data_IF_101285531301
#
_entry.id   IF_101285531301
#
_cell.length_a   1.000
_cell.length_b   1.000
_cell.length_c   1.000
_cell.angle_alpha   90.00
_cell.angle_beta   90.00
_cell.angle_gamma   90.00
#
_symmetry.space_group_name_H-M   'P 1'
#
loop_
_entity.id
_entity.type
_entity.pdbx_description
1 polymer ?
#
# COMPACT_ATOMS: atom_id res chain seq x y z
N UNK A 1 4.14 -5.28 31.49
CA UNK A 1 3.47 -3.77 32.14
C UNK A 1 2.49 -3.69 30.64
N UNK A 2 1.75 -2.60 30.07
CA UNK A 2 1.27 -2.16 28.31
C UNK A 2 0.30 -1.03 28.37
N UNK A 3 0.50 -0.58 27.14
CA UNK A 3 -0.16 0.69 27.05
C UNK A 3 -1.80 0.70 26.27
N UNK A 4 -2.40 0.77 26.80
CA UNK A 4 -3.95 0.88 25.86
C UNK A 4 -4.46 2.21 24.96
N UNK A 5 -4.30 2.06 23.35
CA UNK A 5 -4.83 2.81 22.22
C UNK A 5 -6.12 2.35 22.26
N UNK A 6 -7.14 3.47 22.90
CA UNK A 6 -8.53 3.37 22.86
C UNK A 6 -9.15 3.57 21.29
N UNK A 7 -7.97 4.54 20.75
CA UNK A 7 -8.77 4.85 18.83
C UNK A 7 -8.41 3.86 18.14
N UNK A 8 -7.51 2.61 18.20
CA UNK A 8 -6.87 1.73 17.60
C UNK A 8 -8.16 0.62 17.26
N UNK A 9 -8.47 0.57 15.81
CA UNK A 9 -9.40 -0.25 15.36
C UNK A 9 -9.29 -1.18 14.12
N UNK A 10 -9.82 -1.39 13.80
CA UNK A 10 -9.96 -2.45 12.16
C UNK A 10 -11.10 -2.33 11.32
N UNK A 11 -10.84 -2.24 9.71
CA UNK A 11 -11.68 -2.03 8.83
C UNK A 11 -11.50 -2.90 8.26
N UNK A 12 -12.85 -3.23 7.30
CA UNK A 12 -13.16 -4.08 5.90
C UNK A 12 -12.33 -3.10 5.29
N UNK A 13 -11.30 -2.81 4.84
CA UNK A 13 -10.54 -2.59 3.42
C UNK A 13 -11.52 -2.84 1.74
N UNK A 14 -11.98 -4.06 1.86
CA UNK A 14 -12.78 -4.14 0.76
C UNK A 14 -13.79 -2.86 0.88
N UNK A 15 -14.92 -2.96 2.00
CA UNK A 15 -16.09 -2.59 1.79
C UNK A 15 -15.58 -0.74 1.79
N UNK A 16 -14.65 -0.83 2.27
CA UNK A 16 -13.93 1.07 2.17
C UNK A 16 -13.71 1.47 0.84
N UNK A 17 -13.24 0.74 -0.40
CA UNK A 17 -12.91 0.70 -1.41
C UNK A 17 -14.13 0.86 -2.61
N UNK A 18 -14.84 -0.30 -1.91
CA UNK A 18 -16.38 -0.39 -2.54
C UNK A 18 -16.92 0.81 -1.98
N UNK A 19 -16.94 1.75 -0.81
CA UNK A 19 -17.69 2.21 -0.69
C UNK A 19 -17.03 3.69 -1.66
N UNK A 20 -16.05 3.85 -1.91
CA UNK A 20 -14.73 5.44 -2.61
C UNK A 20 -15.51 5.06 -3.92
N UNK A 21 -15.38 3.56 -4.50
CA UNK A 21 -15.89 3.55 -5.66
C UNK A 21 -17.61 3.64 -6.21
N UNK A 22 -18.90 3.72 -5.20
CA UNK A 22 -19.99 3.86 -5.83
C UNK A 22 -19.93 5.39 -5.24
N UNK A 23 -19.14 6.10 -4.39
CA UNK A 23 -19.40 7.56 -4.49
C UNK A 23 -18.97 8.08 -5.67
N UNK A 24 -17.90 7.69 -6.09
CA UNK A 24 -16.84 8.28 -7.62
C UNK A 24 -17.78 8.23 -8.71
N UNK A 25 -18.48 6.79 -8.18
CA UNK A 25 -19.79 6.21 -9.70
C UNK A 25 -20.93 7.50 -9.70
N UNK A 26 -21.16 7.58 -8.31
CA UNK A 26 -22.63 8.87 -8.02
C UNK A 26 -22.35 10.36 -8.47
N UNK A 27 -21.05 10.48 -8.02
CA UNK A 27 -20.81 12.14 -8.53
C UNK A 27 -20.18 12.01 -10.10
N UNK A 28 -19.84 11.29 -10.53
CA UNK A 28 -19.65 11.30 -12.15
C UNK A 28 -20.98 10.87 -13.05
N UNK A 29 -22.05 10.25 -12.24
CA UNK A 29 -23.25 9.70 -13.47
C UNK A 29 -22.87 8.81 -14.15
N UNK A 30 -21.49 8.17 -14.39
CA UNK A 30 -21.25 7.36 -14.74
C UNK A 30 -20.53 6.09 -14.34
N UNK A 31 -20.19 4.79 -14.95
CA UNK A 31 -18.64 4.12 -14.01
C UNK A 31 -17.50 5.03 -15.02
N UNK A 32 -16.55 5.60 -13.68
CA UNK A 32 -15.58 5.98 -13.60
C UNK A 32 -14.24 4.70 -14.22
N UNK A 33 -14.37 3.35 -13.56
CA UNK A 33 -13.42 2.68 -13.86
C UNK A 33 -12.99 2.10 -14.76
N UNK A 34 -12.29 1.78 -15.60
CA UNK A 34 -11.74 1.07 -16.49
C UNK A 34 -10.96 -0.39 -16.43
N UNK A 35 -11.28 -1.47 -15.85
CA UNK A 35 -10.38 -2.75 -15.56
C UNK A 35 -9.77 -3.50 -16.52
N UNK A 36 -8.96 -4.33 -16.37
CA UNK A 36 -8.04 -4.86 -17.42
C UNK A 36 -7.54 -3.57 -18.43
N UNK A 37 -6.88 -2.97 -18.08
CA UNK A 37 -6.37 -1.59 -18.86
C UNK A 37 -4.85 -1.23 -18.09
N UNK A 38 -3.92 -1.60 -18.74
CA UNK A 38 -2.74 -1.40 -18.05
C UNK A 38 -2.18 0.48 -18.93
N UNK A 39 -1.45 0.84 -17.98
CA UNK A 39 -0.86 1.93 -18.46
C UNK A 39 0.54 1.54 -19.05
N UNK A 40 0.88 1.79 -20.54
CA UNK A 40 2.23 1.64 -21.14
C UNK A 40 3.36 2.56 -21.52
N UNK A 41 2.74 3.83 -21.21
CA UNK A 41 3.27 5.10 -21.46
C UNK A 41 3.22 6.27 -21.45
N UNK A 42 3.34 7.31 -20.59
CA UNK A 42 3.14 8.37 -20.67
C UNK A 42 3.90 9.79 -21.03
N UNK A 43 3.51 10.64 -22.13
CA UNK A 43 3.86 11.70 -22.90
C UNK A 43 3.33 12.83 -22.65
N UNK A 44 4.17 13.46 -21.91
CA UNK A 44 4.05 15.23 -21.51
C UNK A 44 4.18 15.72 -23.38
N UNK A 45 2.54 16.81 -23.09
CA UNK A 45 2.05 17.73 -24.03
C UNK A 45 1.78 18.65 -23.75
N UNK A 46 1.92 19.60 -24.72
CA UNK A 46 1.41 21.26 -24.13
C UNK A 46 0.25 21.37 -23.07
N UNK A 47 -0.14 20.60 -23.77
CA UNK A 47 -1.83 21.01 -22.50
C UNK A 47 -2.06 19.78 -21.71
N UNK A 48 -1.02 18.84 -21.34
CA UNK A 48 -1.16 18.12 -20.71
C UNK A 48 -0.86 16.81 -21.16
N UNK A 49 -1.08 15.41 -20.99
CA UNK A 49 -0.42 14.23 -21.35
C UNK A 49 -1.41 13.33 -22.13
N UNK A 50 -0.68 12.73 -23.02
CA UNK A 50 -1.22 11.71 -23.94
C UNK A 50 -0.84 10.70 -22.91
N UNK A 51 -1.57 9.53 -22.67
CA UNK A 51 -1.45 8.29 -21.56
C UNK A 51 -1.90 7.45 -22.79
N UNK A 52 -0.65 6.87 -23.02
CA UNK A 52 -0.72 5.38 -23.61
C UNK A 52 -1.46 3.82 -23.18
N UNK A 53 -2.62 3.07 -23.20
CA UNK A 53 -3.19 2.14 -22.07
C UNK A 53 -2.93 1.11 -23.12
N UNK A 54 -3.10 -0.33 -22.76
CA UNK A 54 -3.79 -1.63 -23.34
C UNK A 54 -4.45 -2.63 -23.04
N UNK A 55 -5.26 -2.88 -23.23
CA UNK A 55 -6.46 -3.25 -22.62
C UNK A 55 -7.00 -4.59 -23.69
N UNK A 56 -6.67 -5.88 -23.05
CA UNK A 56 -7.30 -6.68 -23.53
C UNK A 56 -6.44 -7.30 -24.51
N UNK A 57 -5.26 -6.29 -24.43
CA UNK A 57 -3.82 -6.76 -25.93
C UNK A 57 -4.42 -5.74 -27.32
N UNK A 58 -4.96 -5.00 -27.17
CA UNK A 58 -5.48 -3.87 -27.89
C UNK A 58 -5.51 -2.61 -27.30
N UNK A 59 -4.01 -1.45 -27.73
CA UNK A 59 -3.41 -0.66 -27.45
C UNK A 59 -3.99 0.43 -28.17
N UNK A 60 -4.62 1.61 -27.51
CA UNK A 60 -5.34 3.08 -27.60
C UNK A 60 -4.62 3.74 -26.86
N UNK A 61 -4.92 5.22 -26.74
CA UNK A 61 -4.57 6.66 -25.95
C UNK A 61 -5.59 7.13 -25.61
N UNK A 62 -5.46 7.73 -24.58
CA UNK A 62 -6.37 9.59 -24.29
C UNK A 62 -5.46 10.21 -23.84
N UNK A 63 -6.27 11.99 -24.16
CA UNK A 63 -5.76 12.92 -23.67
C UNK A 63 -6.29 12.65 -22.23
N UNK A 64 -5.66 13.76 -21.04
CA UNK A 64 -5.82 14.35 -20.07
C UNK A 64 -5.01 15.82 -19.77
N UNK A 65 -5.94 16.78 -19.10
CA UNK A 65 -4.66 17.62 -18.81
C UNK A 65 -3.91 17.03 -17.04
N UNK A 66 -4.81 16.31 -16.45
CA UNK A 66 -4.18 15.85 -15.31
C UNK A 66 -4.46 14.68 -15.21
N UNK A 67 -2.96 13.82 -14.63
CA UNK A 67 -2.88 12.47 -14.57
C UNK A 67 -1.93 12.37 -13.19
N UNK A 68 -2.83 11.76 -12.17
CA UNK A 68 -2.95 11.26 -10.82
C UNK A 68 -1.98 9.37 -10.70
N UNK A 69 -0.71 9.59 -10.51
CA UNK A 69 -0.03 8.27 -10.73
C UNK A 69 -0.13 7.84 -8.87
N UNK A 70 -1.02 6.80 -8.72
CA UNK A 70 -1.52 6.04 -7.72
C UNK A 70 -0.88 4.55 -7.66
N UNK A 71 -0.02 4.39 -8.68
CA UNK A 71 -0.33 2.59 -8.99
C UNK A 71 0.65 1.72 -7.85
N UNK A 72 0.92 2.73 -6.72
CA UNK A 72 1.42 1.59 -5.52
C UNK A 72 2.63 0.68 -5.83
N UNK A 73 3.08 -0.69 -5.96
CA UNK A 73 3.83 -0.86 -5.90
C UNK A 73 4.86 -0.69 -7.47
N UNK A 74 4.18 -0.35 -8.46
CA UNK A 74 5.15 0.32 -9.44
C UNK A 74 4.77 1.51 -9.59
N UNK A 75 4.47 2.82 -8.11
CA UNK A 75 4.71 4.39 -8.52
C UNK A 75 5.92 4.67 -9.31
N UNK A 76 6.67 3.98 -8.72
CA UNK A 76 7.84 4.54 -9.56
C UNK A 76 8.28 4.54 -11.18
N UNK A 77 7.36 2.98 -11.68
CA UNK A 77 7.78 2.98 -12.90
C UNK A 77 6.57 3.73 -13.55
N UNK A 78 5.75 4.39 -13.28
CA UNK A 78 4.73 4.88 -13.83
C UNK A 78 5.14 6.58 -13.74
N UNK A 79 5.72 6.48 -12.56
CA UNK A 79 6.90 8.06 -12.60
C UNK A 79 7.98 8.26 -13.88
N UNK A 80 8.80 6.74 -13.72
CA UNK A 80 10.01 7.05 -14.79
C UNK A 80 9.13 7.09 -16.15
N UNK A 81 8.07 6.47 -16.42
CA UNK A 81 7.34 7.00 -17.73
C UNK A 81 6.93 8.01 -18.30
N UNK A 82 6.74 9.02 -17.48
CA UNK A 82 6.64 9.82 -17.39
C UNK A 82 7.81 10.74 -17.54
N UNK A 83 8.60 10.21 -17.82
CA UNK A 83 10.11 10.93 -18.03
C UNK A 83 11.21 11.61 -16.76
N UNK A 84 10.38 11.00 -15.39
CA UNK A 84 11.07 11.45 -14.13
C UNK A 84 12.38 10.20 -14.40
N UNK A 85 13.45 11.10 -13.78
CA UNK A 85 15.04 10.15 -13.80
C UNK A 85 14.17 9.87 -11.98
N UNK A 86 13.98 8.56 -11.85
CA UNK A 86 13.71 7.96 -10.34
C UNK A 86 14.78 8.16 -9.27
N UNK A 87 16.09 8.04 -9.51
CA UNK A 87 17.04 8.28 -8.36
C UNK A 87 17.21 9.50 -8.17
N UNK A 88 17.26 10.20 -9.28
CA UNK A 88 17.63 11.14 -9.00
C UNK A 88 16.25 12.49 -8.03
N UNK A 89 15.27 11.97 -8.35
CA UNK A 89 13.81 12.44 -7.27
C UNK A 89 13.56 11.10 -6.33
N UNK A 90 15.01 10.39 -6.03
CA UNK A 90 14.35 9.67 -4.97
C UNK A 90 13.50 9.02 -4.81
N UNK A 91 12.59 8.26 -5.74
CA UNK A 91 11.13 8.22 -6.39
C UNK A 91 11.76 6.31 -6.11
N UNK A 92 12.77 5.66 -6.26
CA UNK A 92 13.01 4.67 -6.37
C UNK A 92 12.51 3.89 -5.55
N UNK A 93 11.44 2.78 -5.56
CA UNK A 93 11.16 1.66 -4.90
C UNK A 93 11.52 0.48 -4.15
N UNK A 94 11.34 0.00 -3.05
CA UNK A 94 11.98 -1.31 -2.90
C UNK A 94 11.03 -2.34 -1.85
N UNK A 95 10.43 -2.94 -2.66
CA UNK A 95 9.13 -4.10 -2.05
C UNK A 95 9.83 -4.73 -0.84
N UNK A 96 9.40 -4.46 0.40
CA UNK A 96 9.11 -4.99 1.74
C UNK A 96 7.63 -6.23 1.35
N UNK A 97 8.40 -7.25 1.71
CA UNK A 97 7.27 -8.51 1.68
C UNK A 97 6.96 -8.86 2.81
N UNK A 98 5.87 -8.86 3.49
CA UNK A 98 5.45 -9.07 5.23
C UNK A 98 4.38 -10.54 5.18
N UNK A 99 4.58 -11.44 5.64
CA UNK A 99 3.71 -12.64 6.03
C UNK A 99 3.05 -12.84 7.01
N UNK A 100 1.54 -13.70 6.72
CA UNK A 100 0.41 -13.66 8.03
C UNK A 100 0.46 -14.98 8.12
N UNK A 101 0.47 -15.77 9.47
CA UNK A 101 -0.05 -17.08 9.46
C UNK A 101 -1.58 -16.82 10.35
N UNK A 102 -2.81 -17.38 10.30
CA UNK A 102 -3.57 -17.39 10.55
C UNK A 102 -4.22 -18.37 11.93
N UNK A 103 -4.34 -17.73 12.95
CA UNK A 103 -4.88 -19.19 13.68
C UNK A 103 -5.94 -19.88 14.24
N UNK A 104 -5.87 -21.42 14.17
CA UNK A 104 -7.17 -22.10 14.17
C UNK A 104 -8.14 -22.27 15.48
N UNK A 105 -9.40 -22.80 15.63
CA UNK A 105 -10.09 -22.54 16.55
C UNK A 105 -9.98 -21.27 17.64
N UNK A 106 -10.45 -21.25 18.70
CA UNK A 106 -10.93 -20.40 19.41
C UNK A 106 -9.80 -18.91 20.00
N UNK A 107 -9.45 -17.69 19.59
CA UNK A 107 -8.50 -17.04 19.87
C UNK A 107 -8.47 -17.10 21.36
N UNK A 108 -7.13 -16.66 21.75
CA UNK A 108 -7.46 -16.41 23.50
C UNK A 108 -8.03 -14.99 23.66
N UNK A 109 -7.59 -14.11 22.96
CA UNK A 109 -8.28 -13.08 23.15
C UNK A 109 -8.56 -12.07 22.08
N UNK A 110 -9.45 -11.57 21.16
CA UNK A 110 -9.60 -10.79 19.83
C UNK A 110 -9.56 -9.37 20.07
N UNK A 111 -7.93 -9.19 19.71
CA UNK A 111 -8.05 -7.85 20.45
C UNK A 111 -6.19 -7.37 19.34
N UNK A 112 -6.38 -6.17 19.13
CA UNK A 112 -4.79 -5.74 18.80
C UNK A 112 -3.45 -5.67 19.36
N UNK A 113 -2.54 -6.42 19.50
CA UNK A 113 -1.54 -6.60 20.08
C UNK A 113 -0.34 -6.32 19.36
N UNK A 114 0.67 -5.40 19.56
CA UNK A 114 1.50 -4.91 19.07
C UNK A 114 3.23 -5.37 20.14
N UNK A 115 3.90 -6.10 20.38
CA UNK A 115 4.82 -5.92 21.02
C UNK A 115 5.77 -5.05 20.71
N UNK A 116 6.63 -4.39 21.52
CA UNK A 116 7.93 -3.31 21.58
C UNK A 116 8.27 -4.04 19.91
N UNK A 117 8.79 -2.63 19.40
CA UNK A 117 9.65 -2.93 18.30
C UNK A 117 10.67 -3.47 18.51
N UNK A 118 11.29 -4.62 17.83
CA UNK A 118 12.55 -5.29 18.15
C UNK A 118 13.72 -4.06 17.84
N UNK A 119 14.93 -3.63 18.30
CA UNK A 119 15.74 -3.00 18.37
C UNK A 119 16.52 -2.63 16.95
N UNK A 120 16.65 -3.55 16.18
CA UNK A 120 16.49 -4.18 15.11
C UNK A 120 15.87 -4.07 13.23
N UNK A 121 14.48 -4.33 13.83
CA UNK A 121 13.50 -4.51 12.63
C UNK A 121 13.05 -3.39 12.22
N UNK A 122 12.98 -4.10 10.85
CA UNK A 122 12.69 -3.02 9.68
C UNK A 122 10.73 -2.89 9.81
N UNK A 123 10.21 -3.49 10.79
CA UNK A 123 8.74 -3.95 11.27
C UNK A 123 8.91 -3.62 13.06
N UNK A 124 7.46 -3.84 13.46
CA UNK A 124 6.77 -3.53 14.62
C UNK A 124 7.00 -5.06 15.32
N UNK A 125 7.59 -6.11 14.93
CA UNK A 125 7.69 -6.99 15.12
C UNK A 125 6.16 -7.93 14.71
N UNK A 126 5.87 -9.02 15.03
CA UNK A 126 4.71 -9.95 14.65
C UNK A 126 3.81 -9.51 15.74
N UNK A 127 2.55 -9.14 15.27
CA UNK A 127 1.72 -8.52 16.20
C UNK A 127 0.58 -9.01 15.63
N UNK A 128 -0.43 -9.40 16.56
CA UNK A 128 -2.17 -9.91 16.63
C UNK A 128 -2.86 -8.91 15.56
N UNK A 129 -3.60 -9.52 14.59
CA UNK A 129 -4.69 -8.84 13.68
C UNK A 129 -5.87 -9.91 13.57
N UNK A 130 -7.22 -9.06 14.18
CA UNK A 130 -7.97 -9.83 14.59
C UNK A 130 -8.79 -9.34 13.12
N UNK A 131 -9.75 -9.55 12.76
CA UNK A 131 -10.69 -9.44 11.60
C UNK A 131 -11.98 -9.28 12.07
N UNK A 132 -12.89 -8.66 11.31
CA UNK A 132 -14.51 -8.24 11.95
C UNK A 132 -15.01 -9.90 11.89
N UNK A 133 -14.42 -11.05 11.20
CA UNK A 133 -15.35 -12.21 11.32
C UNK A 133 -15.20 -13.01 12.33
N UNK A 134 -13.81 -12.23 13.30
CA UNK A 134 -13.46 -12.55 14.87
C UNK A 134 -12.10 -14.06 14.37
N UNK A 135 -11.67 -13.94 13.49
CA UNK A 135 -10.40 -14.94 13.17
C UNK A 135 -9.29 -14.05 13.53
N UNK A 136 -8.24 -14.56 13.79
CA UNK A 136 -7.06 -14.15 14.61
C UNK A 136 -5.82 -14.10 13.50
N UNK A 137 -5.22 -13.56 13.02
CA UNK A 137 -4.16 -13.71 12.12
C UNK A 137 -2.69 -13.03 13.22
N UNK A 138 -1.82 -13.26 12.78
CA UNK A 138 -0.16 -12.89 12.92
C UNK A 138 0.66 -12.70 12.08
N UNK A 139 1.16 -11.73 12.65
CA UNK A 139 2.08 -10.76 11.67
C UNK A 139 2.07 -9.49 11.06
N UNK A 140 2.62 -8.66 10.23
CA UNK A 140 3.25 -9.41 9.22
C UNK A 140 4.98 -9.25 9.84
N UNK A 141 5.81 -10.27 9.15
CA UNK A 141 7.52 -10.17 9.64
C UNK A 141 7.85 -9.15 8.03
N UNK A 142 8.64 -8.68 8.13
CA UNK A 142 8.96 -7.58 7.15
C UNK A 142 10.40 -8.22 6.62
N UNK A 143 10.58 -8.16 5.35
CA UNK A 143 11.87 -8.52 4.95
C UNK A 143 11.89 -7.84 3.29
N UNK A 144 12.84 -7.25 2.69
CA UNK A 144 13.26 -7.16 1.50
C UNK A 144 13.37 -8.17 0.50
N UNK A 145 12.37 -8.00 -0.76
CA UNK A 145 12.03 -8.74 -1.70
C UNK A 145 12.64 -8.03 -3.33
N UNK A 146 13.59 -8.80 -3.90
CA UNK A 146 13.63 -8.18 -5.45
C UNK A 146 12.55 -8.89 -6.75
N UNK A 147 11.62 -9.89 -6.11
CA UNK A 147 10.59 -9.80 -7.32
C UNK A 147 9.09 -9.97 -6.12
N UNK A 148 8.04 -10.18 -6.82
CA UNK A 148 6.65 -9.82 -6.25
C UNK A 148 6.40 -11.34 -6.56
N UNK A 149 6.40 -11.53 -5.25
CA UNK A 149 5.55 -13.11 -4.74
C UNK A 149 4.98 -13.26 -3.80
N UNK A 150 3.51 -13.92 -4.37
CA UNK A 150 2.54 -13.79 -2.86
C UNK A 150 2.36 -15.23 -1.99
N UNK A 151 3.19 -16.15 -2.56
CA UNK A 151 3.64 -17.28 -1.64
C UNK A 151 4.05 -16.95 -0.22
N UNK A 152 3.63 -17.72 0.67
CA UNK A 152 3.79 -17.66 1.94
C UNK A 152 4.99 -18.93 2.81
N UNK A 153 6.62 -18.24 2.65
CA UNK A 153 7.56 -19.25 2.52
C UNK A 153 8.22 -19.32 4.09
N UNK A 154 7.94 -17.99 4.64
CA UNK A 154 8.46 -18.20 5.69
C UNK A 154 8.00 -19.40 7.32
N UNK A 155 9.20 -19.59 8.03
CA UNK A 155 8.98 -20.98 8.64
C UNK A 155 8.02 -20.34 10.07
N UNK A 156 7.77 -21.40 10.41
CA UNK A 156 6.15 -20.92 11.08
C UNK A 156 6.85 -20.85 13.19
N UNK A 157 8.20 -22.17 12.80
CA UNK A 157 8.76 -21.39 14.67
C UNK A 157 9.00 -20.15 14.68
N UNK A 158 9.79 -19.70 13.76
CA UNK A 158 10.20 -18.52 14.14
C UNK A 158 8.93 -17.32 14.73
N UNK A 159 7.90 -17.22 13.58
CA UNK A 159 6.62 -16.72 14.26
C UNK A 159 5.92 -17.11 15.63
N UNK A 160 5.87 -18.55 15.86
CA UNK A 160 5.53 -18.98 17.08
C UNK A 160 5.95 -18.68 18.24
N UNK A 161 7.50 -18.78 18.34
CA UNK A 161 8.30 -18.32 19.11
C UNK A 161 7.84 -16.79 19.67
N UNK A 162 7.71 -15.63 18.86
CA UNK A 162 7.59 -14.18 19.11
C UNK A 162 6.28 -13.86 19.59
N UNK A 163 5.14 -14.77 19.03
CA UNK A 163 3.77 -15.25 19.24
C UNK A 163 3.53 -15.38 20.95
N UNK A 164 4.11 -16.68 20.96
CA UNK A 164 3.94 -17.17 22.94
C UNK A 164 4.80 -16.18 23.89
N UNK A 165 5.20 -14.94 23.28
CA UNK A 165 5.37 -14.01 24.45
C UNK A 165 4.19 -13.46 25.05
N UNK A 166 3.54 -12.94 23.71
CA UNK A 166 2.08 -12.73 24.09
C UNK A 166 0.52 -13.27 24.26
N UNK A 167 0.94 -14.59 23.27
CA UNK A 167 -0.09 -15.85 23.30
C UNK A 167 0.72 -17.28 23.97
N UNK A 168 0.94 -17.15 25.24
CA UNK A 168 1.47 -18.31 26.02
C UNK A 168 1.01 -19.52 25.57
N UNK A 169 -0.55 -19.57 25.23
CA UNK A 169 -1.33 -20.88 25.27
C UNK A 169 -1.63 -20.92 23.62
N UNK A 170 -0.86 -20.61 22.53
CA UNK A 170 -0.75 -20.76 21.52
C UNK A 170 -0.26 -21.78 21.27
N UNK A 171 -0.79 -23.00 20.66
CA UNK A 171 0.05 -23.97 19.86
C UNK A 171 0.55 -23.93 18.60
N UNK A 172 1.70 -24.19 18.42
CA UNK A 172 2.33 -24.19 16.90
C UNK A 172 1.85 -24.64 15.49
N UNK A 173 0.90 -25.99 15.82
CA UNK A 173 0.47 -26.69 15.23
C UNK A 173 -0.85 -25.64 14.94
N UNK A 174 -1.09 -24.97 15.73
CA UNK A 174 -2.77 -24.06 15.28
C UNK A 174 -2.44 -23.23 14.60
N UNK A 175 -1.39 -22.83 14.13
CA UNK A 175 -0.79 -21.69 12.90
C UNK A 175 -0.61 -22.87 11.43
N UNK A 176 -1.18 -21.59 10.90
CA UNK A 176 -1.52 -21.46 9.44
C UNK A 176 -1.19 -21.07 8.60
N UNK A 177 0.26 -21.10 7.39
CA UNK A 177 0.21 -19.88 6.25
C UNK A 177 -0.77 -19.31 5.59
N UNK A 178 -1.07 -18.35 5.52
CA UNK A 178 -2.68 -17.91 5.39
C UNK A 178 -2.51 -16.47 4.14
N UNK A 179 -2.05 -15.83 4.35
CA UNK A 179 -1.78 -14.22 3.34
C UNK A 179 -0.76 -13.62 3.43
N UNK A 180 -0.34 -12.81 2.69
CA UNK A 180 1.06 -12.01 2.42
C UNK A 180 0.88 -10.35 1.87
N UNK A 181 1.85 -9.42 1.52
CA UNK A 181 1.68 -8.29 1.41
C UNK A 181 2.80 -7.81 1.10
N UNK A 182 2.64 -7.02 0.32
CA UNK A 182 4.33 -5.97 -0.24
C UNK A 182 3.77 -4.51 -0.15
N UNK A 183 4.88 -4.33 0.29
CA UNK A 183 5.05 -2.65 0.92
C UNK A 183 6.18 -1.90 -0.29
N UNK A 184 5.71 -1.17 -1.00
CA UNK A 184 6.05 0.21 -1.65
C UNK A 184 6.96 0.86 -0.68
N UNK A 185 8.37 0.55 -0.40
CA UNK A 185 9.08 1.44 0.18
C UNK A 185 10.14 2.61 -0.70
N UNK A 186 10.36 3.54 -0.03
CA UNK A 186 10.82 4.48 -0.17
C UNK A 186 12.84 4.21 0.12
N UNK A 187 12.91 3.96 1.00
CA UNK A 187 14.15 3.34 2.23
C UNK A 187 14.27 2.10 1.35
N UNK A 188 16.07 2.20 1.49
CA UNK A 188 15.95 0.61 1.00
C UNK A 188 16.63 -0.42 2.30
N UNK A 189 16.85 -1.55 2.18
CA UNK A 189 17.94 -2.24 2.92
C UNK A 189 19.09 -1.68 4.44
N UNK A 190 18.73 -0.94 5.50
CA UNK A 190 20.11 -0.23 5.98
C UNK A 190 19.36 0.96 6.31
N UNK A 191 18.58 2.04 5.69
CA UNK A 191 18.21 3.53 5.11
C UNK A 191 17.21 3.33 6.33
N UNK A 192 17.36 4.98 6.57
CA UNK A 192 16.35 5.99 7.74
C UNK A 192 15.07 5.16 7.19
N UNK A 193 14.02 4.99 7.94
CA UNK A 193 12.70 5.62 7.13
C UNK A 193 12.58 6.76 6.40
N UNK A 194 11.57 6.91 5.36
CA UNK A 194 10.94 7.99 4.56
C UNK A 194 9.81 8.20 4.49
N UNK A 195 9.51 9.16 4.50
CA UNK A 195 7.87 9.52 4.76
C UNK A 195 7.31 9.31 3.02
N UNK A 196 5.84 9.29 2.46
CA UNK A 196 5.19 9.49 1.82
C UNK A 196 6.05 10.44 0.45
N UNK A 197 5.62 10.06 -0.52
CA UNK A 197 6.27 11.33 -1.34
C UNK A 197 4.58 11.56 -1.98
N UNK A 198 3.46 13.02 -2.05
CA UNK A 198 2.80 12.95 -2.49
C UNK A 198 2.78 14.34 -3.06
N UNK A 199 3.18 14.78 -4.49
CA UNK A 199 3.69 15.77 -5.38
C UNK A 199 2.75 15.97 -6.17
N UNK A 200 2.49 17.44 -6.63
CA UNK A 200 2.61 18.11 -7.78
C UNK A 200 3.77 18.28 -8.82
N UNK A 201 4.44 17.80 -10.18
CA UNK A 201 5.93 17.83 -10.69
C UNK A 201 6.01 18.63 -11.45
N UNK A 202 4.92 19.87 -11.20
CA UNK A 202 5.32 21.29 -11.50
C UNK A 202 6.70 21.57 -11.87
N UNK A 203 7.11 21.53 -10.73
CA UNK A 203 8.89 21.94 -10.83
C UNK A 203 9.89 21.14 -11.55
N UNK A 204 9.04 19.71 -11.98
CA UNK A 204 10.01 18.83 -12.86
C UNK A 204 9.38 19.30 -14.62
N UNK A 205 9.18 20.00 -14.76
CA UNK A 205 8.32 20.71 -15.70
C UNK A 205 7.28 19.59 -16.47
N UNK A 206 6.34 19.57 -14.94
CA UNK A 206 4.96 17.81 -15.30
C UNK A 206 4.04 18.92 -14.91
N UNK A 207 3.60 19.56 -15.36
CA UNK A 207 2.39 20.47 -14.98
C UNK A 207 1.03 19.47 -15.09
N UNK A 208 -0.01 19.30 -13.76
CA UNK A 208 -1.03 18.28 -14.02
C UNK A 208 -0.56 16.57 -13.97
N UNK A 209 0.78 16.28 -13.70
CA UNK A 209 1.48 15.49 -13.14
C UNK A 209 1.20 15.41 -11.69
N UNK A 210 0.14 13.98 -10.95
CA UNK A 210 0.61 14.42 -9.59
C UNK A 210 1.12 13.02 -9.04
N UNK A 211 2.32 12.66 -8.37
CA UNK A 211 2.75 11.56 -7.85
C UNK A 211 2.74 11.16 -6.75
N UNK A 212 1.90 9.90 -6.15
CA UNK A 212 2.12 9.31 -4.66
C UNK A 212 2.61 8.22 -4.95
N UNK A 213 3.85 8.19 -4.48
CA UNK A 213 5.22 6.87 -4.59
C UNK A 213 5.38 6.56 -3.08
N UNK A 214 5.63 5.71 -2.53
CA UNK A 214 5.67 4.87 -1.99
C UNK A 214 4.86 4.84 -0.24
N UNK A 215 3.18 4.93 -0.76
CA UNK A 215 2.08 4.97 -0.12
C UNK A 215 2.51 3.58 0.84
N UNK A 216 2.96 3.19 2.00
CA UNK A 216 3.08 2.05 2.49
C UNK A 216 2.17 2.17 3.83
N UNK A 217 2.43 1.68 4.91
CA UNK A 217 1.33 1.77 6.14
C UNK A 217 1.90 3.48 6.95
N UNK A 218 0.69 4.29 6.98
CA UNK A 218 -0.38 4.08 7.33
C UNK A 218 -1.53 4.74 6.24
N UNK A 219 -1.35 4.10 4.98
CA UNK A 219 -1.67 4.74 3.96
C UNK A 219 -3.52 4.41 3.99
N UNK A 220 -3.47 3.06 3.93
CA UNK A 220 -5.30 2.94 4.19
C UNK A 220 -6.26 3.55 5.04
N UNK A 221 -5.72 3.47 6.34
CA UNK A 221 -6.10 4.91 7.49
C UNK A 221 -6.01 6.06 6.53
N UNK A 222 -4.62 6.68 6.45
CA UNK A 222 -4.95 8.24 5.79
C UNK A 222 -5.39 8.48 4.51
N UNK A 223 -6.09 7.40 3.67
CA UNK A 223 -6.55 7.25 2.30
C UNK A 223 -7.36 8.79 2.25
N UNK A 224 -8.67 9.21 2.68
CA UNK A 224 -9.19 9.94 3.03
C UNK A 224 -8.24 11.48 3.08
N UNK A 225 -7.71 11.52 3.75
CA UNK A 225 -6.32 13.08 3.88
C UNK A 225 -5.62 12.75 2.43
N UNK A 226 -5.34 11.72 2.43
CA UNK A 226 -4.41 11.40 0.67
C UNK A 226 -5.34 12.22 -0.11
N UNK A 227 -6.56 11.87 -0.62
CA UNK A 227 -7.31 12.43 -1.18
C UNK A 227 -8.11 13.73 -1.20
N UNK A 228 -8.62 14.60 -0.23
CA UNK A 228 -8.10 16.08 0.09
C UNK A 228 -7.04 16.17 -0.60
N UNK A 229 -5.40 16.33 -0.08
CA UNK A 229 -4.31 16.60 -0.64
C UNK A 229 -3.96 16.58 -2.00
N UNK A 230 -4.61 15.73 -2.85
CA UNK A 230 -4.42 15.68 -4.32
C UNK A 230 -5.87 16.26 -4.68
N UNK A 231 -6.85 16.77 -4.23
CA UNK A 231 -7.74 17.17 -4.81
C UNK A 231 -7.71 18.96 -5.29
N UNK A 232 -6.93 19.50 -3.81
CA UNK A 232 -6.99 20.52 -3.35
C UNK A 232 -5.51 21.00 -4.90
N UNK A 233 -4.60 19.97 -4.74
CA UNK A 233 -3.03 20.17 -6.09
C UNK A 233 -3.79 19.81 -7.66
N UNK A 234 -4.80 19.28 -8.14
CA UNK A 234 -5.80 19.60 -9.27
C UNK A 234 -6.59 21.09 -9.11
N UNK A 235 -7.09 21.40 -8.15
CA UNK A 235 -8.00 22.87 -8.52
C UNK A 235 -7.20 23.58 -8.51
N UNK A 236 -6.17 23.55 -8.12
CA UNK A 236 -4.61 24.90 -7.85
C UNK A 236 -4.50 25.00 -9.18
N UNK A 237 -4.25 23.66 -10.07
CA UNK A 237 -3.82 23.17 -11.34
C UNK A 237 -5.17 23.68 -12.60
N UNK A 238 -6.16 23.48 -11.93
CA UNK A 238 -7.31 23.66 -13.15
C UNK A 238 -7.82 24.98 -12.90
N UNK A 239 -7.89 25.33 -12.20
CA UNK A 239 -8.32 26.92 -11.74
C UNK A 239 -7.71 27.99 -12.58
#
# INVERSE_FOLDING_TARGET
QAILSPSTGIVDAHGLMDHFHREARRKAGSDPLVLDTEVTGIEPVKDGFIVRMNSGGEPFEIESRVVINSAGLFSDRVAEMAGIDIDKAGYRLHWSKGEYFSLTGKPPALMLIYPPPPQDAASLGIHSVPDLTGRLRFGPNAFYVDEINYAVESEKEPFWRDIVEYFPDVRMDDLHPDMTGLRAKLQGPGDPVKDFVIRHETDMGLPGFINLVGIESPGLTSSPVIAEMVEKMVRDYLD
#
